data_IF_211311833906
#
_entry.id   IF_211311833906
#
_cell.length_a   1.000
_cell.length_b   1.000
_cell.length_c   1.000
_cell.angle_alpha   90.00
_cell.angle_beta   90.00
_cell.angle_gamma   90.00
#
_symmetry.space_group_name_H-M   'P 1'
#
loop_
_entity.id
_entity.type
_entity.pdbx_description
1 polymer ?
#
# COMPACT_ATOMS: atom_id res chain seq x y z
N UNK A 1 58.36 5.78 0.19
CA UNK A 1 57.43 7.13 -0.80
C UNK A 1 56.07 7.39 0.29
N UNK A 2 56.08 8.94 0.67
CA UNK A 2 55.24 9.29 1.78
C UNK A 2 54.18 9.74 1.32
N UNK A 3 53.20 9.73 2.03
CA UNK A 3 51.85 10.95 2.21
C UNK A 3 50.72 11.20 0.99
N UNK A 4 49.98 11.51 1.12
CA UNK A 4 49.10 12.28 2.07
C UNK A 4 48.19 12.16 2.65
N UNK A 5 47.15 11.64 3.71
CA UNK A 5 45.92 12.43 4.16
C UNK A 5 45.41 13.99 3.72
N UNK A 6 43.99 13.86 3.29
CA UNK A 6 43.17 15.27 3.48
C UNK A 6 42.35 14.73 3.89
N UNK A 7 41.74 15.59 4.96
CA UNK A 7 40.62 16.07 5.76
C UNK A 7 41.21 17.24 6.00
N UNK A 8 40.37 18.60 6.45
CA UNK A 8 39.50 19.74 5.65
C UNK A 8 39.41 20.87 5.37
N UNK A 9 39.15 21.68 4.45
CA UNK A 9 39.01 23.35 5.07
C UNK A 9 37.25 23.66 4.55
N UNK A 10 36.58 24.27 5.59
CA UNK A 10 36.69 25.58 5.83
C UNK A 10 36.44 27.13 4.94
N UNK A 11 35.45 26.91 5.29
CA UNK A 11 34.79 28.38 5.57
C UNK A 11 35.21 29.64 4.11
N UNK A 12 34.75 29.81 3.68
CA UNK A 12 34.51 31.21 2.81
C UNK A 12 33.14 32.22 2.83
N UNK A 13 33.52 33.14 4.31
CA UNK A 13 32.21 33.85 4.37
C UNK A 13 32.32 35.33 3.66
N UNK A 14 31.29 36.08 3.65
CA UNK A 14 31.18 37.44 3.62
C UNK A 14 31.26 37.64 1.65
N UNK A 15 30.28 38.04 0.84
CA UNK A 15 29.69 39.78 0.60
C UNK A 15 28.25 39.46 -0.09
N UNK A 16 27.72 40.11 0.99
CA UNK A 16 26.41 41.01 0.59
C UNK A 16 26.90 41.87 -0.78
N UNK A 17 25.77 42.63 -1.78
CA UNK A 17 25.24 43.59 -1.92
C UNK A 17 23.37 43.60 -2.09
N UNK A 18 22.91 44.47 -1.06
CA UNK A 18 21.83 44.55 -1.13
C UNK A 18 21.29 45.31 -2.12
N UNK A 19 19.68 44.67 -2.51
CA UNK A 19 18.64 45.39 -2.62
C UNK A 19 18.79 45.92 -4.94
N UNK A 20 17.53 45.05 -5.33
CA UNK A 20 16.43 45.86 -6.06
C UNK A 20 15.37 45.05 -5.91
N UNK A 21 14.32 45.65 -5.45
CA UNK A 21 12.92 45.32 -5.56
C UNK A 21 12.15 45.40 -6.88
N UNK A 22 11.40 43.82 -6.39
CA UNK A 22 9.92 43.86 -7.02
C UNK A 22 9.19 42.67 -7.69
N UNK A 23 8.08 42.89 -7.17
CA UNK A 23 7.28 41.41 -7.41
C UNK A 23 7.11 40.82 -6.95
N UNK A 24 6.01 40.44 -6.47
CA UNK A 24 5.43 39.35 -5.45
C UNK A 24 5.66 38.12 -5.89
N UNK A 25 6.17 37.05 -5.53
CA UNK A 25 5.79 35.45 -5.75
C UNK A 25 5.68 34.76 -4.09
N UNK A 26 4.54 34.80 -3.11
CA UNK A 26 4.14 34.01 -2.79
C UNK A 26 4.29 32.55 -2.81
N UNK A 27 5.62 32.19 -2.83
CA UNK A 27 5.48 30.50 -3.18
C UNK A 27 5.10 30.00 -1.66
N UNK A 28 3.60 29.69 -1.78
CA UNK A 28 3.07 29.06 -0.79
C UNK A 28 3.60 27.79 -1.01
N UNK A 29 4.79 27.11 -0.22
CA UNK A 29 5.10 25.86 -0.31
C UNK A 29 3.26 25.14 0.48
N UNK A 30 2.45 24.92 -0.99
CA UNK A 30 1.55 23.93 -0.29
C UNK A 30 2.27 22.57 -0.25
N UNK A 31 2.50 22.26 1.28
CA UNK A 31 2.70 21.04 1.76
C UNK A 31 1.27 20.07 1.60
N UNK A 32 1.06 19.80 0.54
CA UNK A 32 0.49 18.62 0.16
C UNK A 32 0.58 17.01 0.64
N UNK A 33 1.46 17.21 2.33
CA UNK A 33 1.02 16.06 2.91
C UNK A 33 -0.66 15.95 3.78
N UNK A 34 -1.47 15.63 2.12
CA UNK A 34 -2.70 14.95 2.99
C UNK A 34 -2.53 13.76 3.79
N UNK A 35 -2.79 14.25 5.06
CA UNK A 35 -2.88 13.72 6.41
C UNK A 35 -4.30 12.67 5.72
N UNK A 36 -4.06 11.43 5.10
CA UNK A 36 -4.83 10.82 4.86
C UNK A 36 -5.62 9.99 6.47
N UNK A 37 -6.40 10.84 6.76
CA UNK A 37 -7.55 10.18 8.15
C UNK A 37 -7.63 8.95 7.97
N UNK A 38 -7.08 7.92 8.58
CA UNK A 38 -7.48 6.77 8.56
C UNK A 38 -8.87 6.69 9.06
N UNK A 39 -9.63 6.45 8.40
CA UNK A 39 -11.38 6.39 8.80
C UNK A 39 -10.92 4.92 9.37
N UNK A 40 -11.46 4.69 10.79
CA UNK A 40 -12.06 3.43 11.14
C UNK A 40 -13.60 3.04 10.83
N UNK A 41 -13.47 1.65 10.19
CA UNK A 41 -14.58 0.90 9.53
C UNK A 41 -15.57 1.03 10.45
N UNK A 42 -16.36 1.41 10.80
CA UNK A 42 -17.76 1.76 11.85
C UNK A 42 -18.93 1.40 10.96
N UNK A 43 -19.05 0.53 9.90
CA UNK A 43 -20.29 -0.05 9.03
C UNK A 43 -19.92 -1.57 9.69
N UNK A 44 -21.52 -2.03 9.54
CA UNK A 44 -21.28 -3.75 10.36
C UNK A 44 -21.17 -4.67 9.06
N UNK A 45 -20.74 -5.61 9.58
CA UNK A 45 -20.41 -6.63 8.34
C UNK A 45 -21.21 -6.65 7.65
N UNK A 46 -22.21 -6.81 7.75
CA UNK A 46 -23.70 -7.28 6.79
C UNK A 46 -23.73 -6.34 5.72
N UNK A 47 -23.57 -4.93 6.13
CA UNK A 47 -23.37 -3.74 5.62
C UNK A 47 -22.32 -3.66 4.12
N UNK A 48 -21.03 -3.93 4.91
CA UNK A 48 -20.23 -4.32 4.19
C UNK A 48 -20.34 -5.22 3.11
N UNK A 49 -20.61 -6.36 3.45
CA UNK A 49 -21.03 -7.63 2.25
C UNK A 49 -22.31 -7.07 1.73
N UNK A 50 -23.54 -5.96 1.86
CA UNK A 50 -24.30 -5.28 0.81
C UNK A 50 -23.54 -4.94 -0.17
N UNK A 51 -22.76 -3.96 0.16
CA UNK A 51 -21.97 -3.11 -0.26
C UNK A 51 -21.24 -3.72 -1.41
N UNK A 52 -20.27 -4.45 -1.18
CA UNK A 52 -19.29 -5.55 -2.01
C UNK A 52 -20.06 -6.49 -2.85
N UNK A 53 -21.11 -6.98 -2.31
CA UNK A 53 -21.97 -7.63 -3.73
C UNK A 53 -22.68 -6.41 -4.58
N UNK A 54 -22.86 -5.09 -4.09
CA UNK A 54 -23.31 -3.80 -5.20
C UNK A 54 -22.19 -3.72 -6.48
N UNK A 55 -20.73 -3.97 -5.63
CA UNK A 55 -19.59 -3.60 -6.57
C UNK A 55 -19.23 -4.49 -7.57
N UNK A 56 -20.27 -5.65 -7.77
CA UNK A 56 -19.96 -6.52 -8.56
C UNK A 56 -19.44 -8.25 -8.19
N UNK A 57 -19.34 -8.43 -6.48
CA UNK A 57 -19.16 -9.55 -5.99
C UNK A 57 -18.05 -10.15 -6.08
N UNK A 58 -16.82 -9.36 -6.28
CA UNK A 58 -15.91 -9.94 -6.53
C UNK A 58 -14.77 -10.06 -5.62
N UNK A 59 -13.49 -10.83 -5.33
CA UNK A 59 -13.08 -10.03 -4.41
C UNK A 59 -11.52 -11.59 -4.42
N UNK A 60 -10.46 -10.57 -5.24
CA UNK A 60 -9.13 -11.91 -5.17
C UNK A 60 -8.09 -11.22 -4.34
N UNK A 61 -7.48 -12.52 -3.66
CA UNK A 61 -6.54 -12.36 -2.86
C UNK A 61 -5.38 -13.27 -3.02
N UNK A 62 -4.44 -13.11 -2.94
CA UNK A 62 -3.05 -13.22 -3.31
C UNK A 62 -2.44 -13.39 -1.89
N UNK A 63 -1.84 -14.79 -1.63
CA UNK A 63 -1.48 -15.21 -0.50
C UNK A 63 -0.41 -15.80 -0.76
N UNK A 64 0.41 -15.28 0.35
CA UNK A 64 1.90 -15.73 -0.02
C UNK A 64 1.74 -17.73 0.97
N UNK A 65 2.25 -18.73 0.43
CA UNK A 65 2.31 -20.00 0.90
C UNK A 65 2.65 -21.08 0.08
N UNK A 66 2.96 -21.83 0.70
CA UNK A 66 3.80 -22.84 -0.49
C UNK A 66 3.02 -24.04 -0.77
N UNK A 67 1.94 -23.76 -0.18
CA UNK A 67 0.57 -25.11 -0.68
C UNK A 67 -0.44 -24.57 -0.56
N UNK A 68 -1.62 -25.19 -1.63
CA UNK A 68 -2.86 -24.48 -1.50
C UNK A 68 -3.22 -25.05 -0.59
N UNK A 69 -3.07 -26.46 0.07
CA UNK A 69 -4.17 -27.25 0.46
C UNK A 69 -4.63 -26.77 2.23
N UNK A 70 -4.03 -25.74 3.05
CA UNK A 70 -4.46 -25.33 4.08
C UNK A 70 -5.43 -24.42 4.04
N UNK A 71 -5.59 -23.74 2.79
CA UNK A 71 -6.31 -22.30 2.26
C UNK A 71 -7.93 -22.80 2.05
N UNK A 72 -7.97 -23.96 1.42
CA UNK A 72 -9.64 -24.00 0.86
C UNK A 72 -10.56 -24.38 2.66
N UNK A 73 -9.84 -24.37 3.29
CA UNK A 73 -10.93 -24.23 4.41
C UNK A 73 -11.18 -22.80 4.97
N UNK A 74 -10.57 -21.49 4.50
CA UNK A 74 -10.50 -20.18 4.37
C UNK A 74 -11.37 -19.91 3.46
N UNK A 75 -11.47 -20.21 2.46
CA UNK A 75 -12.11 -20.17 1.28
C UNK A 75 -13.74 -20.52 1.19
N UNK A 76 -13.48 -21.92 1.68
CA UNK A 76 -15.06 -22.45 2.08
C UNK A 76 -16.14 -22.13 2.91
N UNK A 77 -14.95 -21.58 4.15
CA UNK A 77 -15.52 -20.82 5.02
C UNK A 77 -16.15 -19.28 4.36
N UNK A 78 -15.34 -18.49 4.11
CA UNK A 78 -15.27 -17.47 3.82
C UNK A 78 -17.11 -17.62 2.62
N UNK A 79 -16.63 -18.57 1.69
CA UNK A 79 -18.05 -18.65 0.59
C UNK A 79 -18.96 -18.92 1.33
N UNK A 80 -19.13 -19.87 2.50
CA UNK A 80 -19.92 -20.13 3.48
C UNK A 80 -20.56 -19.14 3.62
N UNK A 81 -20.38 -17.93 4.26
CA UNK A 81 -20.76 -16.89 4.37
C UNK A 81 -21.14 -15.79 4.16
N UNK A 82 -20.72 -15.69 3.10
CA UNK A 82 -20.58 -14.41 1.92
C UNK A 82 -20.77 -15.29 0.53
N UNK A 83 -22.05 -15.96 0.23
CA UNK A 83 -22.07 -16.76 -0.84
C UNK A 83 -22.50 -15.93 -1.92
N UNK A 84 -22.85 -14.58 -2.13
CA UNK A 84 -22.71 -14.10 -3.32
C UNK A 84 -21.41 -12.97 -3.58
N UNK A 85 -20.26 -13.29 -2.84
CA UNK A 85 -18.78 -12.79 -3.17
C UNK A 85 -18.39 -14.10 -3.83
N UNK A 86 -17.57 -13.78 -4.94
CA UNK A 86 -17.49 -14.94 -6.06
C UNK A 86 -15.63 -14.59 -5.39
N UNK A 87 -15.42 -15.19 -4.40
CA UNK A 87 -14.19 -15.55 -3.63
C UNK A 87 -13.09 -16.20 -4.18
N UNK A 88 -11.87 -15.66 -4.74
CA UNK A 88 -10.76 -15.89 -5.56
C UNK A 88 -9.57 -15.85 -4.46
N UNK A 89 -8.88 -17.40 -4.28
CA UNK A 89 -7.78 -16.92 -3.71
C UNK A 89 -6.37 -17.95 -4.36
N UNK A 90 -5.29 -17.32 -4.66
CA UNK A 90 -4.24 -17.44 -5.26
C UNK A 90 -3.22 -17.40 -4.68
N UNK A 91 -2.45 -18.58 -3.68
CA UNK A 91 -1.69 -19.18 -3.38
C UNK A 91 -0.37 -19.72 -3.92
N UNK A 92 0.86 -18.59 -4.14
CA UNK A 92 2.03 -18.63 -4.80
C UNK A 92 3.14 -18.42 -3.83
N UNK A 93 4.53 -18.65 -3.84
CA UNK A 93 5.57 -18.25 -2.99
C UNK A 93 5.60 -16.74 -3.01
N UNK A 94 5.61 -16.13 -1.61
CA UNK A 94 5.49 -14.26 -1.45
C UNK A 94 6.44 -14.16 -2.80
N UNK A 95 7.77 -14.33 -2.88
CA UNK A 95 8.82 -13.93 -3.76
C UNK A 95 8.52 -13.82 -5.33
N UNK A 96 7.18 -14.68 -5.73
CA UNK A 96 6.93 -14.53 -6.74
C UNK A 96 5.16 -13.27 -7.30
N UNK A 97 4.75 -13.57 -6.28
CA UNK A 97 3.87 -12.64 -5.80
C UNK A 97 4.00 -11.34 -5.64
N UNK A 98 4.92 -11.36 -5.25
CA UNK A 98 5.61 -9.48 -5.23
C UNK A 98 6.23 -9.08 -6.68
N UNK A 99 6.95 -9.71 -7.34
CA UNK A 99 7.51 -9.48 -8.53
C UNK A 99 6.20 -9.34 -9.42
N UNK A 100 5.13 -10.12 -9.29
CA UNK A 100 3.62 -10.39 -10.34
C UNK A 100 3.00 -9.10 -9.93
N UNK A 101 2.71 -8.59 -8.95
CA UNK A 101 2.30 -7.33 -8.30
C UNK A 101 2.90 -6.29 -8.77
N UNK A 102 4.27 -5.96 -8.53
CA UNK A 102 4.97 -4.84 -9.11
C UNK A 102 4.92 -4.77 -10.80
N UNK A 103 5.08 -6.04 -11.87
CA UNK A 103 5.34 -5.82 -12.82
C UNK A 103 3.41 -5.40 -13.47
N UNK A 104 2.32 -6.24 -12.34
CA UNK A 104 1.06 -5.82 -12.67
C UNK A 104 0.87 -3.99 -12.12
N UNK A 105 1.07 -3.57 -11.34
CA UNK A 105 1.24 -2.30 -11.06
C UNK A 105 1.54 -1.11 -11.98
N UNK A 106 3.21 -1.50 -12.57
CA UNK A 106 3.48 -0.66 -13.68
C UNK A 106 3.09 -1.19 -14.74
N UNK A 107 2.42 -2.04 -15.44
CA UNK A 107 2.01 -2.39 -16.76
C UNK A 107 0.02 -2.02 -16.50
N UNK A 108 -0.70 -1.36 -15.41
CA UNK A 108 -1.91 -1.51 -15.30
C UNK A 108 -2.32 -2.48 -15.21
N UNK A 109 -2.31 -3.44 -14.90
CA UNK A 109 -2.80 -5.09 -15.30
C UNK A 109 -3.28 -5.84 -13.32
N UNK A 110 -3.81 -4.92 -12.54
CA UNK A 110 -3.79 -5.22 -11.31
C UNK A 110 -4.32 -6.51 -10.84
N UNK A 111 -4.26 -7.08 -10.95
CA UNK A 111 -5.17 -8.48 -10.77
C UNK A 111 -6.02 -8.75 -9.25
N UNK A 112 -4.96 -8.56 -8.40
CA UNK A 112 -5.96 -8.43 -6.55
C UNK A 112 -6.26 -7.33 -6.35
N UNK A 113 -7.36 -7.46 -5.26
CA UNK A 113 -7.94 -6.62 -4.08
C UNK A 113 -7.11 -6.36 -3.13
N UNK A 114 -6.78 -7.64 -1.99
CA UNK A 114 -5.80 -8.02 -1.11
C UNK A 114 -4.51 -8.88 -1.36
N UNK A 115 -3.40 -8.50 -0.78
CA UNK A 115 -2.05 -9.59 -0.38
C UNK A 115 -1.99 -9.74 1.12
N UNK A 116 -1.96 -10.71 0.60
CA UNK A 116 -1.09 -11.20 2.19
C UNK A 116 0.40 -12.18 1.96
N UNK A 117 1.38 -11.56 2.09
CA UNK A 117 2.84 -11.83 1.94
C UNK A 117 3.61 -12.20 3.23
N UNK A 118 4.68 -12.65 3.36
CA UNK A 118 5.72 -12.56 4.13
C UNK A 118 6.46 -11.65 3.86
N UNK A 119 6.82 -11.47 3.00
CA UNK A 119 8.05 -10.27 2.33
C UNK A 119 7.62 -9.10 2.86
N UNK A 120 7.18 -9.08 4.13
CA UNK A 120 7.11 -7.54 5.07
C UNK A 120 7.57 -6.05 4.48
N UNK A 121 8.39 -6.55 3.82
CA UNK A 121 9.40 -5.15 3.63
C UNK A 121 8.84 -4.32 2.61
N UNK A 122 7.87 -5.30 1.73
CA UNK A 122 7.13 -4.76 0.71
C UNK A 122 5.68 -3.82 0.86
N UNK A 123 5.34 -3.80 1.54
CA UNK A 123 4.34 -2.80 2.37
C UNK A 123 4.42 -1.71 2.66
N UNK A 124 5.85 -1.55 3.46
CA UNK A 124 6.33 -0.12 3.74
C UNK A 124 6.64 0.74 2.44
N UNK A 125 7.16 -0.18 1.18
CA UNK A 125 7.51 0.15 0.13
C UNK A 125 6.42 0.81 -0.49
N UNK A 126 5.29 0.14 -0.89
CA UNK A 126 3.85 0.27 -1.89
C UNK A 126 3.20 1.43 -1.54
N UNK A 127 3.44 1.57 0.10
CA UNK A 127 2.76 2.45 1.59
C UNK A 127 3.40 3.70 0.41
N UNK A 128 4.71 4.09 0.80
CA UNK A 128 5.44 5.22 0.95
C UNK A 128 4.89 5.58 -1.40
N UNK A 129 5.10 4.81 -1.98
CA UNK A 129 4.50 4.94 -3.68
C UNK A 129 2.96 4.96 -3.63
N UNK A 130 2.52 5.51 -2.92
CA UNK A 130 0.77 5.16 -2.93
C UNK A 130 0.03 4.46 -3.59
N UNK A 131 0.32 2.79 -3.16
CA UNK A 131 -0.17 1.90 -4.11
C UNK A 131 -1.25 1.33 -3.05
N UNK A 132 -1.18 1.57 -1.58
CA UNK A 132 -2.17 0.71 -0.79
C UNK A 132 -3.16 1.52 -0.53
N UNK A 133 -4.19 0.83 0.16
CA UNK A 133 -5.73 1.40 0.60
C UNK A 133 -5.20 1.67 1.68
N UNK A 134 -5.41 3.41 2.73
CA UNK A 134 -5.37 2.80 3.90
C UNK A 134 -6.68 2.85 4.23
N UNK A 135 -6.65 1.38 4.78
CA UNK A 135 -8.06 0.99 4.86
C UNK A 135 -8.04 0.32 6.92
N UNK A 136 -8.74 1.03 7.83
CA UNK A 136 -8.79 0.13 9.14
C UNK A 136 -10.07 -0.69 9.35
N UNK A 137 -9.82 -2.15 9.44
CA UNK A 137 -11.05 -3.05 9.88
C UNK A 137 -11.80 -2.50 10.69
N UNK A 138 -13.25 -3.21 10.76
CA UNK A 138 -13.53 -3.02 12.08
C UNK A 138 -13.44 -3.85 12.82
N UNK A 139 -12.86 -3.70 14.26
CA UNK A 139 -12.00 -4.62 15.45
C UNK A 139 -12.56 -6.02 15.51
N UNK A 140 -12.10 -6.95 14.55
CA UNK A 140 -11.93 -8.42 14.57
C UNK A 140 -11.07 -9.04 15.59
N UNK A 141 -11.04 -9.16 16.42
CA UNK A 141 -10.06 -9.83 17.37
C UNK A 141 -8.99 -10.60 16.60
N UNK A 142 -7.75 -9.78 16.90
CA UNK A 142 -6.50 -10.29 16.36
C UNK A 142 -5.62 -9.35 15.03
N UNK A 143 -4.71 -9.31 14.99
CA UNK A 143 -3.92 -8.32 13.87
C UNK A 143 -3.75 -9.41 13.03
N UNK A 144 -4.43 -9.24 12.14
CA UNK A 144 -3.91 -9.89 10.95
C UNK A 144 -3.91 -8.71 9.62
N UNK A 145 -2.43 -8.09 9.57
CA UNK A 145 -2.58 -6.82 8.45
C UNK A 145 -2.81 -7.57 7.21
N UNK A 146 -3.84 -7.28 7.01
CA UNK A 146 -4.58 -7.44 5.46
C UNK A 146 -4.32 -5.71 4.78
N UNK A 147 -3.57 -5.67 4.00
CA UNK A 147 -3.61 -4.88 3.25
C UNK A 147 -4.50 -5.00 2.18
N UNK A 148 -4.98 -3.88 1.87
CA UNK A 148 -5.99 -3.52 0.51
C UNK A 148 -5.55 -2.43 -0.52
N UNK A 149 -5.24 -3.37 -1.56
CA UNK A 149 -4.86 -2.43 -3.03
C UNK A 149 -5.43 -1.62 -3.68
N UNK A 150 -5.11 -0.65 -3.41
CA UNK A 150 -5.73 0.44 -4.40
C UNK A 150 -5.95 0.33 -5.82
N UNK A 151 -6.99 -0.05 -6.63
CA UNK A 151 -6.81 0.67 -8.26
C UNK A 151 -7.03 1.72 -8.24
N UNK A 152 -6.32 1.67 -8.94
CA UNK A 152 -6.18 4.00 -9.85
C UNK A 152 -7.57 3.42 -10.49
N UNK A 153 -8.59 4.03 -9.90
CA UNK A 153 -10.03 4.58 -11.41
C UNK A 153 -9.53 5.64 -12.41
#
# INVERSE_FOLDING_TARGET
MPSRHRQPQRLVDFREPAALCSTDCNVRSASYGTQANTVEEIKSIDDLYAEAVAEGGKLVLYHGGDTPTPQDSLKDAFSQRFPQINFTLIVDYSKYHDVRIDNQLETDSLVPDVVALQTLQDFPRWAREGKLLNYKPVSLLGEVLMCYLSRKT
#
